data_IF_008977128612
#
_entry.id   IF_008977128612
#
_cell.length_a   1.000
_cell.length_b   1.000
_cell.length_c   1.000
_cell.angle_alpha   90.00
_cell.angle_beta   90.00
_cell.angle_gamma   90.00
#
_symmetry.space_group_name_H-M   'P 1'
#
loop_
_entity.id
_entity.type
_entity.pdbx_description
1 polymer ?
#
# COMPACT_ATOMS: atom_id res chain seq x y z
N UNK A 1 6.11 -23.83 3.00
CA UNK A 1 5.76 -21.96 2.92
C UNK A 1 6.88 -21.24 2.86
N UNK A 2 7.10 -20.46 1.80
CA UNK A 2 8.20 -19.92 1.60
C UNK A 2 8.17 -18.32 3.09
N UNK A 3 9.86 -18.42 3.53
CA UNK A 3 9.61 -17.48 4.98
C UNK A 3 9.74 -16.02 4.54
N UNK A 4 10.27 -16.00 3.08
CA UNK A 4 10.09 -14.50 2.50
C UNK A 4 9.01 -13.80 2.17
N UNK A 5 7.93 -14.98 1.61
CA UNK A 5 6.52 -14.58 1.63
C UNK A 5 5.75 -14.45 2.96
N UNK A 6 5.95 -15.00 3.65
CA UNK A 6 5.34 -14.58 5.27
C UNK A 6 5.87 -13.62 5.30
N UNK A 7 6.78 -13.32 5.55
CA UNK A 7 7.66 -11.84 6.20
C UNK A 7 6.89 -10.18 5.34
N UNK A 8 7.27 -10.64 3.50
CA UNK A 8 6.29 -10.08 3.39
C UNK A 8 4.74 -9.79 3.96
N UNK A 9 4.16 -10.82 3.98
CA UNK A 9 2.44 -10.70 4.06
C UNK A 9 2.64 -9.96 5.21
N UNK A 10 3.48 -10.11 6.42
CA UNK A 10 3.34 -9.76 8.18
C UNK A 10 3.46 -8.20 7.94
N UNK A 11 4.73 -7.42 6.99
CA UNK A 11 4.84 -6.22 7.17
C UNK A 11 3.49 -5.83 5.49
N UNK A 12 2.81 -6.26 4.85
CA UNK A 12 1.98 -5.58 4.31
C UNK A 12 1.04 -5.72 5.18
N UNK A 13 0.27 -6.13 6.45
CA UNK A 13 -0.81 -6.17 7.21
C UNK A 13 -0.09 -4.88 8.14
N UNK A 14 0.83 -5.02 8.35
CA UNK A 14 1.17 -3.80 9.39
C UNK A 14 1.18 -2.53 9.11
N UNK A 15 1.49 -2.47 7.77
CA UNK A 15 1.43 -1.15 7.28
C UNK A 15 0.17 -0.82 6.52
N UNK A 16 -1.23 -1.73 6.44
CA UNK A 16 -2.13 -1.51 5.93
C UNK A 16 -3.08 -0.44 6.60
N UNK A 17 -3.30 -0.40 7.80
CA UNK A 17 -4.03 0.32 9.22
C UNK A 17 -3.29 2.17 8.23
N UNK A 18 -2.45 2.35 8.67
CA UNK A 18 -1.24 3.62 7.80
C UNK A 18 -2.20 4.25 6.53
N UNK A 19 -1.71 2.91 5.46
CA UNK A 19 -2.29 3.56 4.41
C UNK A 19 -3.55 4.08 4.09
N UNK A 20 -4.66 3.28 5.11
CA UNK A 20 -6.04 3.25 5.29
C UNK A 20 -6.77 4.78 5.60
N UNK A 21 -5.67 5.04 7.10
CA UNK A 21 -5.97 5.92 7.75
C UNK A 21 -6.78 7.07 7.59
N UNK A 22 -6.37 7.94 6.76
CA UNK A 22 -6.69 8.91 5.70
C UNK A 22 -7.97 9.07 4.92
N UNK A 23 -8.85 7.83 4.75
CA UNK A 23 -9.95 7.18 4.40
C UNK A 23 -9.74 8.13 2.75
N UNK A 24 -8.37 8.84 1.94
CA UNK A 24 -8.23 8.80 0.77
C UNK A 24 -8.24 7.83 -0.12
N UNK A 25 -8.04 6.56 0.33
CA UNK A 25 -8.07 5.49 -0.24
C UNK A 25 -8.52 4.35 0.20
N UNK A 26 -9.40 3.54 -0.55
CA UNK A 26 -10.34 2.20 -0.76
C UNK A 26 -9.53 1.21 -1.38
N UNK A 27 -9.38 -0.36 -0.36
CA UNK A 27 -8.81 -1.17 -1.19
C UNK A 27 -9.70 -1.70 -2.31
N UNK A 28 -8.83 -2.43 -3.10
CA UNK A 28 -9.41 -3.13 -4.09
C UNK A 28 -9.20 -4.86 -4.50
N UNK A 29 -9.78 -5.12 -5.71
CA UNK A 29 -8.84 -6.01 -6.44
C UNK A 29 -9.06 -7.79 -5.46
N UNK A 30 -8.09 -8.30 -6.24
CA UNK A 30 -8.30 -9.75 -5.39
C UNK A 30 -7.74 -9.55 -3.86
N UNK A 31 -6.91 -8.93 -3.29
CA UNK A 31 -6.39 -9.08 -1.70
C UNK A 31 -7.50 -8.42 -1.47
N UNK A 32 -8.00 -7.75 -1.60
CA UNK A 32 -9.78 -7.21 -1.06
C UNK A 32 -10.48 -7.81 -0.94
N UNK A 33 -10.96 -8.91 -1.67
CA UNK A 33 -11.99 -10.18 -1.76
C UNK A 33 -11.28 -11.53 -1.11
N UNK A 34 -9.75 -11.40 -0.98
CA UNK A 34 -8.90 -12.55 -0.09
C UNK A 34 -9.29 -11.97 1.32
N UNK A 35 -9.31 -10.71 1.79
CA UNK A 35 -8.87 -10.23 3.10
C UNK A 35 -10.61 -10.40 3.93
N UNK A 36 -11.94 -9.80 3.12
CA UNK A 36 -12.72 -9.23 3.96
C UNK A 36 -14.00 -9.85 3.35
N UNK A 37 -13.61 -10.83 2.03
CA UNK A 37 -14.98 -11.82 1.30
C UNK A 37 -14.97 -13.28 1.21
N UNK A 38 -13.76 -13.70 0.99
CA UNK A 38 -13.50 -14.82 0.50
C UNK A 38 -12.17 -15.30 0.94
N UNK A 39 -12.04 -16.02 1.69
CA UNK A 39 -10.88 -16.88 1.95
C UNK A 39 -10.27 -17.77 0.56
N UNK A 40 -9.49 -17.45 0.08
CA UNK A 40 -9.00 -18.18 -1.18
C UNK A 40 -7.35 -18.69 -1.07
N UNK A 41 -6.81 -19.69 -1.13
CA UNK A 41 -5.99 -20.73 -1.20
C UNK A 41 -4.43 -19.48 -1.48
N UNK A 42 -3.95 -18.40 -0.73
CA UNK A 42 -3.27 -17.40 -1.69
C UNK A 42 -2.72 -16.57 -0.67
N UNK A 43 -1.14 -15.95 -0.74
CA UNK A 43 -1.24 -15.00 -0.17
C UNK A 43 -1.08 -13.86 -0.50
N UNK A 44 -1.98 -12.99 0.42
CA UNK A 44 -1.48 -11.48 -0.41
C UNK A 44 -0.32 -11.25 0.20
N UNK A 45 0.37 -10.75 -1.23
CA UNK A 45 1.64 -10.53 -1.13
C UNK A 45 1.61 -8.97 -2.20
N UNK A 46 0.56 -8.43 -2.31
CA UNK A 46 0.45 -6.79 -2.95
C UNK A 46 -0.71 -6.43 -2.52
N UNK A 47 -0.79 -4.78 -1.99
CA UNK A 47 -2.42 -3.98 -1.74
C UNK A 47 -2.58 -3.04 -3.02
N UNK A 48 -3.76 -3.54 -3.38
CA UNK A 48 -4.30 -2.77 -4.06
C UNK A 48 -5.12 -1.36 -3.97
N UNK A 49 -4.97 -0.24 -3.99
CA UNK A 49 -5.92 0.81 -3.33
C UNK A 49 -6.36 1.40 -4.60
N UNK A 50 -7.41 2.01 -4.49
CA UNK A 50 -8.05 3.08 -5.12
C UNK A 50 -7.83 4.63 -4.74
N UNK A 51 -7.87 5.53 -5.00
CA UNK A 51 -7.93 7.47 -5.07
C UNK A 51 -9.41 7.88 -4.83
N UNK A 52 -9.92 8.19 -3.59
CA UNK A 52 -11.60 8.57 -3.09
C UNK A 52 -11.70 9.67 -3.80
N UNK A 53 -10.86 11.04 -3.82
CA UNK A 53 -10.73 12.00 -4.26
C UNK A 53 -11.42 12.31 -5.85
N UNK A 54 -12.20 11.49 -6.45
CA UNK A 54 -12.35 11.16 -8.17
C UNK A 54 -12.80 12.88 -8.82
N UNK A 55 -12.91 13.86 -7.96
CA UNK A 55 -14.11 14.77 -8.06
C UNK A 55 -12.46 15.76 -8.60
N UNK A 56 -11.42 15.43 -7.78
CA UNK A 56 -10.46 16.47 -8.48
C UNK A 56 -9.75 16.27 -9.51
N UNK A 57 -9.92 17.52 -10.58
CA UNK A 57 -9.43 18.07 -12.03
C UNK A 57 -8.46 16.77 -12.21
N UNK A 58 -8.39 15.88 -13.76
CA UNK A 58 -7.56 14.90 -13.83
C UNK A 58 -6.08 15.75 -13.78
N UNK A 59 -5.74 16.96 -14.00
CA UNK A 59 -4.50 17.71 -13.63
C UNK A 59 -3.62 17.16 -12.67
N UNK A 60 -4.24 17.22 -11.98
CA UNK A 60 -3.80 17.63 -9.70
C UNK A 60 -3.75 16.22 -9.55
N UNK A 61 -4.80 15.07 -10.26
CA UNK A 61 -4.69 14.33 -9.59
C UNK A 61 -3.18 13.54 -10.57
N UNK A 62 -2.47 13.61 -11.03
CA UNK A 62 -0.97 13.30 -11.45
C UNK A 62 -0.48 13.83 -10.31
N UNK A 63 -0.34 15.73 -10.01
CA UNK A 63 0.60 15.98 -9.26
C UNK A 63 0.13 15.20 -7.81
N UNK A 64 -1.17 14.63 -7.92
CA UNK A 64 -1.09 14.03 -6.09
C UNK A 64 -0.58 12.57 -6.14
N UNK A 65 -1.24 11.76 -7.47
CA UNK A 65 0.26 10.05 -7.61
C UNK A 65 1.79 10.05 -7.71
N UNK A 66 2.47 11.31 -7.97
CA UNK A 66 3.54 11.61 -8.43
C UNK A 66 4.02 11.81 -6.51
N UNK A 67 3.09 12.56 -6.03
CA UNK A 67 3.46 12.63 -4.11
C UNK A 67 3.71 11.41 -3.92
N UNK A 68 2.57 10.37 -3.99
CA UNK A 68 2.24 9.10 -3.50
C UNK A 68 4.03 7.90 -3.86
N UNK A 69 4.03 8.38 -4.96
CA UNK A 69 5.38 7.68 -5.59
C UNK A 69 7.15 7.91 -4.93
N UNK A 70 6.49 9.25 -4.61
CA UNK A 70 7.95 9.91 -3.94
C UNK A 70 8.40 9.56 -2.64
N UNK A 71 7.04 9.17 -1.69
CA UNK A 71 7.02 9.00 -0.47
C UNK A 71 7.70 6.99 -0.11
N UNK A 72 7.78 6.70 -1.29
CA UNK A 72 8.52 5.37 -1.47
C UNK A 72 10.15 5.38 -1.46
N UNK A 73 10.92 6.53 -1.18
CA UNK A 73 12.38 7.02 -1.05
C UNK A 73 12.76 6.39 0.21
N UNK A 74 13.59 5.24 0.21
CA UNK A 74 13.92 5.30 1.49
C UNK A 74 14.94 5.86 2.25
N UNK A 75 14.71 7.00 3.22
CA UNK A 75 15.42 7.21 3.94
C UNK A 75 17.06 6.96 4.30
N UNK A 76 18.12 7.14 3.65
CA UNK A 76 19.18 6.31 3.92
C UNK A 76 19.49 6.94 5.33
N UNK A 77 19.59 6.21 6.11
CA UNK A 77 20.24 6.40 7.46
C UNK A 77 21.88 6.72 7.18
N UNK A 78 21.90 8.12 7.69
CA UNK A 78 23.16 8.56 7.42
C UNK A 78 23.96 7.84 8.99
N UNK A 79 24.52 6.76 8.60
CA UNK A 79 26.09 6.24 9.37
C UNK A 79 26.86 6.99 10.37
N UNK A 80 27.22 7.23 10.89
CA UNK A 80 28.20 7.90 12.04
C UNK A 80 29.04 8.36 11.11
N UNK A 81 30.01 9.20 11.05
CA UNK A 81 30.96 9.93 10.84
C UNK A 81 32.01 9.33 11.82
N UNK A 82 33.23 8.53 11.27
CA UNK A 82 34.21 8.53 12.41
C UNK A 82 34.87 9.58 12.05
#
# INVERSE_FOLDING_TARGET
MDKTCADTVRLLLAVAPGVFANGIFAMKGGTAINLFVRDMPRLPVDIDVVYLPWHTPRVDRYTMATRVQKAKRPTRKAGPSA
#
